data_IF_584117005529
#
_entry.id   IF_584117005529
#
_cell.length_a   1.000
_cell.length_b   1.000
_cell.length_c   1.000
_cell.angle_alpha   90.00
_cell.angle_beta   90.00
_cell.angle_gamma   90.00
#
_symmetry.space_group_name_H-M   'P 1'
#
loop_
_entity.id
_entity.type
_entity.pdbx_description
1 polymer ?
#
# COMPACT_ATOMS: atom_id res chain seq x y z
N UNK A 1 -27.51 14.24 16.37
CA UNK A 1 -26.95 15.60 16.56
C UNK A 1 -28.17 15.77 18.06
N UNK A 2 -27.41 15.88 19.11
CA UNK A 2 -28.67 16.35 20.39
C UNK A 2 -29.50 17.42 20.31
N UNK A 3 -30.51 17.71 20.78
CA UNK A 3 -31.78 18.41 21.10
C UNK A 3 -31.11 19.84 21.83
N UNK A 4 -30.11 19.77 22.16
CA UNK A 4 -29.07 20.55 23.56
C UNK A 4 -28.70 21.41 22.17
N UNK A 5 -28.35 21.15 21.17
CA UNK A 5 -27.65 22.65 20.63
C UNK A 5 -28.58 23.19 19.65
N UNK A 6 -29.63 22.55 19.45
CA UNK A 6 -30.48 23.87 18.78
C UNK A 6 -31.00 24.33 20.04
N UNK A 7 -31.45 23.51 21.36
CA UNK A 7 -31.77 24.61 22.64
C UNK A 7 -30.90 25.93 23.03
N UNK A 8 -29.78 25.50 22.94
CA UNK A 8 -28.22 26.29 23.25
C UNK A 8 -28.24 27.31 21.86
N UNK A 9 -28.73 27.33 20.58
CA UNK A 9 -28.67 28.15 19.70
C UNK A 9 -29.86 29.45 19.81
N UNK A 10 -30.85 28.75 19.98
CA UNK A 10 -32.12 29.48 20.50
C UNK A 10 -31.93 30.43 22.03
N UNK A 11 -31.22 29.84 23.26
CA UNK A 11 -31.01 30.69 24.05
C UNK A 11 -29.75 31.70 24.01
N UNK A 12 -28.63 31.42 23.36
CA UNK A 12 -27.41 32.12 23.13
C UNK A 12 -28.22 33.77 22.06
N UNK A 13 -29.04 33.36 20.88
CA UNK A 13 -29.92 34.19 20.68
C UNK A 13 -30.75 35.19 21.31
N UNK A 14 -31.03 35.03 22.43
CA UNK A 14 -32.27 35.67 23.23
C UNK A 14 -31.46 36.15 24.37
N UNK A 15 -30.31 35.54 24.93
CA UNK A 15 -29.61 35.95 26.01
C UNK A 15 -27.87 36.64 25.94
N UNK A 16 -27.59 36.38 24.17
CA UNK A 16 -25.84 37.23 24.05
C UNK A 16 -25.88 37.17 22.52
N UNK A 17 -26.37 38.47 22.02
CA UNK A 17 -26.35 38.60 20.75
C UNK A 17 -24.81 38.76 20.11
N UNK A 18 -23.76 39.69 20.67
CA UNK A 18 -22.77 40.04 19.98
C UNK A 18 -21.94 38.55 20.10
N UNK A 19 -22.08 37.59 21.07
CA UNK A 19 -21.48 36.21 20.26
C UNK A 19 -22.10 35.43 19.83
N UNK A 20 -22.91 35.32 19.50
CA UNK A 20 -23.75 34.72 18.20
C UNK A 20 -23.34 35.45 17.02
N UNK A 21 -23.35 36.66 17.04
CA UNK A 21 -22.80 37.54 15.85
C UNK A 21 -21.06 37.00 15.54
N UNK A 22 -20.16 37.33 16.52
CA UNK A 22 -18.83 36.64 16.57
C UNK A 22 -18.82 35.35 15.91
N UNK A 23 -19.63 34.55 16.57
CA UNK A 23 -19.45 33.13 16.51
C UNK A 23 -19.56 32.46 14.55
N UNK A 24 -20.84 33.48 14.46
CA UNK A 24 -21.34 33.33 12.80
C UNK A 24 -20.47 33.80 12.19
N UNK A 25 -19.61 35.10 12.45
CA UNK A 25 -18.66 35.73 11.38
C UNK A 25 -17.53 34.86 11.41
N UNK A 26 -16.71 34.58 12.62
CA UNK A 26 -15.69 32.90 12.56
C UNK A 26 -16.12 32.03 11.62
N UNK A 27 -17.10 31.43 11.77
CA UNK A 27 -18.06 30.20 10.89
C UNK A 27 -17.84 30.75 9.19
N UNK A 28 -18.47 32.03 8.71
CA UNK A 28 -18.36 32.17 7.52
C UNK A 28 -16.65 32.81 7.31
N UNK A 29 -16.03 33.07 7.78
CA UNK A 29 -14.43 33.13 7.78
C UNK A 29 -13.85 31.80 7.15
N UNK A 30 -14.14 30.99 8.19
CA UNK A 30 -13.60 29.95 8.00
C UNK A 30 -14.47 28.97 6.79
N UNK A 31 -15.69 29.17 6.58
CA UNK A 31 -16.40 29.12 5.14
C UNK A 31 -15.56 29.13 4.19
N UNK A 32 -15.42 31.05 3.59
CA UNK A 32 -14.62 31.42 2.91
C UNK A 32 -13.23 30.52 2.69
N UNK A 33 -12.46 30.33 3.88
CA UNK A 33 -11.62 29.84 3.56
C UNK A 33 -11.19 28.50 3.07
N UNK A 34 -12.12 27.37 3.64
CA UNK A 34 -12.19 26.46 2.63
C UNK A 34 -12.93 25.67 1.39
N UNK A 35 -13.29 27.19 1.46
CA UNK A 35 -14.40 27.39 -0.37
C UNK A 35 -13.09 27.25 -1.41
N UNK A 36 -11.97 28.58 -1.23
CA UNK A 36 -11.00 28.65 -1.91
C UNK A 36 -10.17 27.50 -1.77
N UNK A 37 -9.81 27.13 -0.62
CA UNK A 37 -8.83 25.50 -0.62
C UNK A 37 -9.52 24.54 -1.82
N UNK A 38 -11.13 24.46 -1.77
CA UNK A 38 -11.67 23.69 -2.36
C UNK A 38 -11.14 24.04 -3.39
N UNK A 39 -11.45 24.78 -4.37
CA UNK A 39 -11.21 25.21 -5.48
C UNK A 39 -9.99 25.03 -6.24
N UNK A 40 -9.15 25.34 -5.10
CA UNK A 40 -7.49 25.01 -5.47
C UNK A 40 -7.05 23.59 -5.58
N UNK A 41 -7.79 22.51 -4.58
CA UNK A 41 -7.65 20.93 -4.96
C UNK A 41 -8.26 20.40 -6.07
N UNK A 42 -9.49 21.15 -6.48
CA UNK A 42 -10.27 20.66 -7.57
C UNK A 42 -9.92 21.35 -9.04
N UNK A 43 -8.81 22.08 -8.80
CA UNK A 43 -7.71 22.47 -9.78
C UNK A 43 -6.35 21.61 -9.60
N UNK A 44 -6.21 21.17 -9.01
CA UNK A 44 -4.85 20.23 -9.24
C UNK A 44 -5.46 18.83 -9.35
N UNK A 45 -6.42 18.64 -9.21
CA UNK A 45 -7.28 17.01 -9.50
C UNK A 45 -7.36 17.29 -11.07
N UNK A 46 -8.06 18.50 -11.51
CA UNK A 46 -8.32 18.97 -13.12
C UNK A 46 -6.98 18.69 -13.87
N UNK A 47 -5.63 19.69 -13.43
CA UNK A 47 -4.51 19.25 -14.01
C UNK A 47 -3.87 17.99 -14.03
N UNK A 48 -4.24 16.89 -12.96
CA UNK A 48 -3.56 15.70 -12.98
C UNK A 48 -4.70 14.72 -14.27
N UNK A 49 -5.73 15.03 -14.18
CA UNK A 49 -6.78 14.59 -15.74
C UNK A 49 -6.04 14.98 -16.56
N UNK A 50 -6.25 16.15 -16.93
CA UNK A 50 -6.07 16.82 -18.15
C UNK A 50 -4.31 16.55 -18.59
N UNK A 51 -3.44 17.05 -17.76
CA UNK A 51 -1.89 17.54 -18.03
C UNK A 51 -1.05 16.26 -19.09
N UNK A 52 -1.93 14.89 -18.69
CA UNK A 52 -1.13 13.66 -19.44
C UNK A 52 -0.23 13.41 -18.61
N UNK A 53 -0.30 13.59 -17.41
CA UNK A 53 1.10 13.49 -16.45
C UNK A 53 0.85 12.15 -15.10
N UNK A 54 1.25 11.50 -15.16
CA UNK A 54 1.58 10.26 -14.50
C UNK A 54 1.79 10.53 -13.05
N UNK A 55 1.05 9.96 -12.28
CA UNK A 55 0.80 10.08 -10.84
C UNK A 55 0.79 9.03 -9.93
N UNK A 56 2.01 8.74 -9.03
CA UNK A 56 1.30 7.98 -7.49
C UNK A 56 -0.58 7.74 -7.60
N UNK A 57 -1.37 6.94 -7.21
CA UNK A 57 -2.35 6.93 -6.46
C UNK A 57 -2.29 7.42 -4.99
N UNK A 58 -1.49 7.36 -4.82
CA UNK A 58 -1.23 8.04 -3.03
C UNK A 58 -1.16 9.85 -3.74
N UNK A 59 -1.07 9.91 -4.54
CA UNK A 59 -0.93 11.75 -4.69
C UNK A 59 -2.61 11.95 -5.03
N UNK A 60 -3.35 11.59 -5.79
CA UNK A 60 -4.89 11.59 -6.20
C UNK A 60 -5.83 11.10 -4.41
N UNK A 61 -5.35 9.94 -4.14
CA UNK A 61 -5.65 9.49 -2.57
C UNK A 61 -5.49 11.27 -1.46
N UNK A 62 -4.36 11.96 -1.71
CA UNK A 62 -4.12 12.88 -1.04
C UNK A 62 -5.14 13.96 -0.89
N UNK A 63 -4.99 14.51 -2.31
CA UNK A 63 -6.23 15.41 -2.81
C UNK A 63 -7.34 15.46 -2.34
N UNK A 64 -7.66 14.07 -2.83
CA UNK A 64 -9.64 13.60 -2.65
C UNK A 64 -9.37 13.98 -1.27
N UNK A 65 -8.93 13.13 -0.52
CA UNK A 65 -9.40 12.98 1.28
C UNK A 65 -8.82 14.81 1.62
N UNK A 66 -7.98 15.40 1.28
CA UNK A 66 -7.64 16.67 1.70
C UNK A 66 -9.71 17.86 0.89
N UNK A 67 -9.69 17.49 -0.17
CA UNK A 67 -10.88 18.29 -0.57
C UNK A 67 -12.01 17.17 0.37
N UNK A 68 -11.92 16.50 0.61
CA UNK A 68 -12.97 15.96 1.33
C UNK A 68 -13.58 16.72 2.58
N UNK A 69 -12.23 16.72 3.41
CA UNK A 69 -12.13 17.23 4.51
C UNK A 69 -12.22 18.81 4.28
N UNK A 70 -11.89 19.62 3.82
CA UNK A 70 -12.36 20.84 2.97
C UNK A 70 -13.48 20.71 3.07
N UNK A 71 -14.29 19.99 2.36
CA UNK A 71 -15.95 20.54 2.02
C UNK A 71 -16.57 20.06 3.14
N UNK A 72 -16.07 19.12 4.13
CA UNK A 72 -16.67 18.51 5.45
C UNK A 72 -16.49 19.96 6.38
N UNK A 73 -15.30 20.61 6.37
CA UNK A 73 -15.51 21.88 7.02
C UNK A 73 -15.97 23.33 6.29
N UNK A 74 -16.48 22.87 5.33
CA UNK A 74 -17.34 23.80 4.47
C UNK A 74 -19.04 23.85 5.30
N UNK A 75 -19.44 22.33 4.99
CA UNK A 75 -20.46 22.13 6.16
C UNK A 75 -20.80 22.11 7.34
N UNK A 76 -19.55 21.81 8.42
CA UNK A 76 -19.80 22.52 9.45
C UNK A 76 -20.13 24.19 9.99
N UNK A 77 -19.45 24.63 9.23
CA UNK A 77 -19.61 26.17 8.82
C UNK A 77 -20.71 26.49 8.76
N UNK A 78 -20.88 25.93 7.62
CA UNK A 78 -22.82 26.31 7.33
C UNK A 78 -23.84 25.86 8.43
N UNK A 79 -22.97 24.65 8.65
CA UNK A 79 -24.39 23.87 9.88
C UNK A 79 -23.98 24.64 11.36
N UNK A 80 -22.91 25.41 10.99
CA UNK A 80 -23.10 26.44 12.74
C UNK A 80 -23.61 27.84 12.84
N UNK A 81 -23.69 27.95 11.29
CA UNK A 81 -24.65 29.24 11.09
C UNK A 81 -25.78 28.87 11.12
N UNK A 82 -26.02 28.16 10.74
CA UNK A 82 -27.50 27.80 11.05
C UNK A 82 -27.89 26.67 11.09
N UNK A 83 -27.86 25.91 12.44
CA UNK A 83 -28.08 24.40 12.56
C UNK A 83 -29.46 24.21 12.35
N UNK A 84 -29.42 23.20 11.45
CA UNK A 84 -30.63 21.93 11.50
C UNK A 84 -30.92 22.62 9.78
N UNK A 85 -30.82 23.54 9.23
CA UNK A 85 -31.12 24.16 7.65
C UNK A 85 -30.65 23.14 6.78
N UNK A 86 -29.24 22.32 7.19
CA UNK A 86 -28.39 22.15 5.78
C UNK A 86 -28.45 19.91 6.18
N UNK A 87 -29.26 19.65 7.04
CA UNK A 87 -29.40 17.83 7.34
C UNK A 87 -29.17 17.32 5.42
N UNK A 88 -29.87 17.73 5.21
CA UNK A 88 -29.80 17.19 3.77
C UNK A 88 -28.26 17.22 2.51
N UNK A 89 -27.35 17.86 2.60
CA UNK A 89 -26.28 18.67 2.43
C UNK A 89 -25.39 16.92 3.08
N UNK A 90 -25.56 17.59 4.99
CA UNK A 90 -24.66 16.67 5.35
C UNK A 90 -24.75 14.87 5.14
N UNK A 91 -26.25 14.62 4.66
CA UNK A 91 -26.33 13.35 4.29
C UNK A 91 -25.80 13.41 2.90
N UNK A 92 -26.35 14.45 1.81
CA UNK A 92 -25.64 13.91 0.40
C UNK A 92 -23.93 14.01 0.43
N UNK A 93 -23.01 14.43 1.50
CA UNK A 93 -22.00 14.51 1.24
C UNK A 93 -21.52 13.35 1.95
N UNK A 94 -22.57 12.67 2.99
CA UNK A 94 -21.57 11.28 3.43
C UNK A 94 -21.81 9.86 2.42
N UNK A 95 -23.09 10.70 1.61
CA UNK A 95 -23.34 9.29 0.60
C UNK A 95 -22.29 9.72 -0.50
N UNK A 96 -21.71 10.90 -0.75
CA UNK A 96 -20.38 10.63 -1.57
C UNK A 96 -19.41 10.24 -1.11
N UNK A 97 -18.95 10.54 0.09
CA UNK A 97 -17.69 9.91 1.01
C UNK A 97 -17.87 8.57 0.49
N UNK A 98 -18.68 7.77 1.21
CA UNK A 98 -18.84 6.58 0.80
C UNK A 98 -18.72 5.49 -0.75
N UNK A 99 -19.16 6.80 -1.47
CA UNK A 99 -18.85 6.47 -3.12
C UNK A 99 -17.42 6.93 -3.42
N UNK A 100 -16.62 7.74 -2.99
CA UNK A 100 -14.73 7.83 -2.96
C UNK A 100 -14.35 7.26 -2.90
N UNK A 101 -15.10 6.76 -1.22
CA UNK A 101 -14.07 5.62 -0.53
C UNK A 101 -14.44 4.19 -1.33
N UNK A 102 -15.03 3.66 -2.29
CA UNK A 102 -15.52 2.33 -2.89
C UNK A 102 -14.66 2.44 -4.21
N UNK A 103 -13.87 3.97 -4.81
CA UNK A 103 -13.65 4.46 -6.00
C UNK A 103 -12.53 4.76 -5.95
N UNK A 104 -11.67 4.81 -4.51
CA UNK A 104 -10.20 4.59 -4.04
C UNK A 104 -9.73 3.49 -3.93
N UNK A 105 -8.38 3.05 -4.08
CA UNK A 105 -7.74 1.56 -3.86
C UNK A 105 -8.32 1.16 -2.85
N UNK A 106 -8.73 -0.35 -2.16
CA UNK A 106 -8.89 -0.43 -0.76
C UNK A 106 -7.61 -1.19 -0.41
N UNK A 107 -7.34 -1.70 0.90
CA UNK A 107 -5.81 -2.15 1.19
C UNK A 107 -6.20 -2.67 2.21
N UNK A 108 -5.63 -4.59 2.83
CA UNK A 108 -5.56 -4.67 3.41
C UNK A 108 -4.98 -4.24 4.64
N UNK A 109 -4.96 -3.66 5.48
CA UNK A 109 -3.97 -3.48 6.54
C UNK A 109 -3.57 -4.55 7.99
N UNK A 110 -4.30 -5.84 7.65
CA UNK A 110 -4.57 -6.82 8.75
C UNK A 110 -2.83 -6.83 8.94
N UNK A 111 -2.66 -7.06 10.17
CA UNK A 111 -1.27 -6.95 10.80
C UNK A 111 -1.02 -8.30 11.83
N UNK A 112 -2.54 -9.19 11.66
CA UNK A 112 -2.63 -10.29 12.23
C UNK A 112 -2.41 -11.32 11.98
N UNK A 113 -1.65 -12.34 12.84
CA UNK A 113 -0.78 -13.52 12.22
C UNK A 113 -1.61 -14.45 11.35
N UNK A 114 -1.28 -15.39 10.79
CA UNK A 114 -0.14 -15.53 10.10
C UNK A 114 1.22 -14.99 9.77
N UNK A 115 1.90 -15.14 10.14
CA UNK A 115 3.36 -13.80 9.68
C UNK A 115 4.19 -14.79 8.65
N UNK A 116 4.12 -16.59 8.86
CA UNK A 116 4.32 -16.99 8.23
C UNK A 116 3.74 -18.60 7.63
N UNK A 117 3.88 -18.66 6.00
CA UNK A 117 3.36 -19.71 5.92
C UNK A 117 4.37 -21.43 5.02
N UNK A 118 3.87 -22.16 5.37
CA UNK A 118 4.87 -23.34 4.70
C UNK A 118 4.70 -23.35 3.48
N UNK A 119 5.51 -23.80 2.62
CA UNK A 119 5.27 -23.67 1.10
C UNK A 119 3.86 -24.32 0.64
N UNK A 120 3.67 -25.33 1.25
CA UNK A 120 2.44 -26.26 1.30
C UNK A 120 1.34 -25.20 1.27
N UNK A 121 1.13 -24.65 2.77
CA UNK A 121 0.14 -23.51 2.92
C UNK A 121 -0.05 -22.69 1.83
N UNK A 122 0.95 -22.11 1.53
CA UNK A 122 1.11 -20.68 0.70
C UNK A 122 -0.23 -21.20 -0.56
N UNK A 123 -0.07 -22.80 -1.16
CA UNK A 123 -0.90 -22.87 -2.24
C UNK A 123 -2.50 -22.11 -2.15
N UNK A 124 -2.91 -21.66 -3.20
CA UNK A 124 -4.07 -20.96 -2.87
C UNK A 124 -4.42 -19.58 -2.04
N UNK A 125 -2.91 -19.42 -1.29
CA UNK A 125 -2.87 -18.29 -0.29
C UNK A 125 -2.70 -16.88 -0.86
N UNK A 126 -2.83 -16.38 -2.31
CA UNK A 126 -2.15 -15.46 -2.95
C UNK A 126 -2.28 -13.98 -2.05
N UNK A 127 -3.87 -13.59 -1.43
CA UNK A 127 -3.33 -12.56 -0.72
C UNK A 127 -2.34 -12.24 0.38
N UNK A 128 -1.75 -13.62 1.05
CA UNK A 128 -0.60 -13.71 1.97
C UNK A 128 0.64 -13.97 1.87
N UNK A 129 0.65 -14.38 0.15
CA UNK A 129 2.17 -15.36 -0.22
C UNK A 129 2.44 -14.98 -1.57
N UNK A 130 1.74 -13.84 -2.43
CA UNK A 130 1.88 -13.99 -3.50
C UNK A 130 1.99 -14.78 -4.52
N UNK A 131 2.14 -13.89 -5.67
CA UNK A 131 1.28 -14.95 -7.09
C UNK A 131 2.90 -16.07 -7.26
N UNK A 132 4.14 -15.98 -7.01
CA UNK A 132 5.59 -16.86 -7.03
C UNK A 132 5.07 -17.81 -5.84
N UNK A 133 4.85 -17.40 -4.88
CA UNK A 133 4.62 -18.34 -3.49
C UNK A 133 3.79 -19.32 -3.55
N UNK A 134 2.05 -18.88 -3.86
CA UNK A 134 1.11 -19.45 -4.25
C UNK A 134 0.96 -20.52 -5.54
N UNK A 135 2.04 -20.00 -6.15
CA UNK A 135 2.31 -21.32 -7.64
C UNK A 135 3.54 -22.53 -6.90
N UNK A 136 4.09 -21.78 -6.53
CA UNK A 136 5.47 -22.66 -5.99
C UNK A 136 4.44 -23.74 -4.96
N UNK A 137 3.39 -23.42 -4.20
CA UNK A 137 2.91 -24.15 -3.17
C UNK A 137 1.83 -25.17 -4.32
N UNK A 138 1.16 -24.68 -5.29
CA UNK A 138 -0.09 -25.48 -5.74
C UNK A 138 1.23 -26.26 -6.96
N UNK A 139 2.47 -26.18 -7.16
CA UNK A 139 3.27 -27.17 -7.59
C UNK A 139 3.74 -28.37 -6.68
N UNK A 140 3.48 -28.19 -5.33
CA UNK A 140 4.24 -29.11 -4.12
C UNK A 140 2.78 -29.62 -3.75
N UNK A 141 2.05 -29.07 -4.11
CA UNK A 141 0.61 -30.01 -3.94
C UNK A 141 -0.09 -31.18 -4.80
N UNK A 142 0.24 -30.27 -6.55
CA UNK A 142 -0.22 -31.05 -7.45
C UNK A 142 0.55 -31.97 -8.00
N UNK A 143 2.06 -31.78 -7.69
CA UNK A 143 2.92 -32.26 -8.94
C UNK A 143 3.64 -33.10 -8.09
N UNK A 144 4.27 -34.10 -8.43
CA UNK A 144 5.60 -35.02 -7.90
C UNK A 144 6.87 -34.67 -8.22
N UNK A 145 7.05 -33.12 -8.04
CA UNK A 145 8.20 -32.59 -8.37
C UNK A 145 9.14 -32.36 -7.23
N UNK A 146 10.44 -32.31 -7.17
CA UNK A 146 11.03 -31.98 -5.78
C UNK A 146 11.47 -30.13 -6.06
N UNK A 147 10.98 -29.76 -5.09
CA UNK A 147 10.72 -28.58 -4.89
C UNK A 147 11.97 -28.05 -3.20
N UNK A 148 13.17 -27.62 -3.80
CA UNK A 148 13.70 -26.94 -2.15
C UNK A 148 12.30 -26.32 -1.08
N UNK A 149 13.11 -27.09 0.29
CA UNK A 149 12.49 -26.35 0.98
C UNK A 149 12.54 -24.87 1.65
N UNK A 150 11.49 -24.82 2.39
CA UNK A 150 11.10 -23.35 2.56
C UNK A 150 9.67 -22.97 3.33
N UNK A 151 9.83 -21.56 3.42
CA UNK A 151 8.69 -20.73 3.84
C UNK A 151 8.47 -19.81 3.33
N UNK A 152 7.23 -19.24 3.48
CA UNK A 152 6.86 -17.78 3.19
C UNK A 152 6.91 -16.88 4.21
N UNK A 153 7.55 -15.49 4.11
CA UNK A 153 7.42 -14.29 5.25
C UNK A 153 6.08 -13.76 3.92
N UNK A 154 4.58 -13.57 5.27
CA UNK A 154 3.48 -12.93 4.31
C UNK A 154 3.42 -11.34 4.52
N UNK A 155 2.96 -11.21 3.65
CA UNK A 155 1.93 -10.11 4.02
C UNK A 155 1.77 -9.11 4.41
N UNK A 156 1.09 -9.88 6.01
CA UNK A 156 0.48 -9.33 7.02
C UNK A 156 2.18 -9.20 8.09
N UNK A 157 2.77 -9.93 7.48
CA UNK A 157 4.38 -9.58 8.34
C UNK A 157 4.47 -8.22 7.41
N UNK A 158 4.67 -8.05 6.88
CA UNK A 158 4.84 -7.08 5.60
C UNK A 158 3.95 -5.83 6.72
N UNK A 159 2.75 -5.91 6.62
CA UNK A 159 1.91 -4.97 6.78
C UNK A 159 2.57 -4.48 8.36
N UNK A 160 2.83 -5.63 9.17
CA UNK A 160 3.51 -5.21 10.35
C UNK A 160 4.35 -4.81 10.65
N UNK A 161 5.29 -5.39 9.82
CA UNK A 161 6.90 -4.65 10.13
C UNK A 161 6.67 -2.78 9.56
N UNK A 162 5.66 -2.29 8.41
CA UNK A 162 5.32 -1.30 7.92
C UNK A 162 4.78 -0.65 9.33
N UNK A 163 4.00 -1.12 9.66
CA UNK A 163 2.94 -0.18 10.91
C UNK A 163 3.74 -0.34 12.15
N UNK A 164 4.67 -1.40 12.35
CA UNK A 164 5.58 -1.12 13.43
C UNK A 164 6.34 0.31 13.49
N UNK A 165 7.29 0.32 12.43
CA UNK A 165 7.90 1.57 11.89
C UNK A 165 7.32 2.93 12.05
N UNK A 166 5.89 3.05 11.79
CA UNK A 166 5.20 3.91 11.33
C UNK A 166 5.73 4.34 9.44
N UNK A 167 5.94 3.98 8.97
CA UNK A 167 6.67 3.91 7.48
C UNK A 167 5.42 3.46 6.71
N UNK A 168 4.27 3.64 6.79
CA UNK A 168 3.35 3.65 5.92
C UNK A 168 2.58 5.08 5.50
N UNK A 169 2.88 5.78 6.24
CA UNK A 169 2.28 7.33 6.54
C UNK A 169 3.44 7.91 5.72
N UNK A 170 4.78 7.62 5.69
CA UNK A 170 6.01 8.04 5.80
C UNK A 170 6.09 8.07 4.05
N UNK A 171 5.81 6.58 3.60
CA UNK A 171 6.04 6.30 1.91
C UNK A 171 5.03 6.85 1.28
N UNK A 172 3.73 7.06 1.69
CA UNK A 172 2.58 7.38 1.23
C UNK A 172 2.95 9.19 1.16
N UNK A 173 3.48 9.77 1.73
CA UNK A 173 3.85 11.19 1.44
C UNK A 173 4.83 11.72 0.20
N UNK A 174 5.67 10.60 0.11
CA UNK A 174 7.07 10.99 -0.82
C UNK A 174 6.63 10.16 -2.15
N UNK A 175 5.50 9.14 -1.82
CA UNK A 175 4.96 8.33 -3.27
C UNK A 175 3.89 10.01 -3.83
N UNK A 176 3.23 10.44 -3.32
CA UNK A 176 2.31 11.46 -3.40
C UNK A 176 3.00 11.99 -4.15
N UNK A 177 4.33 12.55 -4.00
CA UNK A 177 5.28 13.67 -4.43
C UNK A 177 6.03 13.31 -5.64
N UNK A 178 5.54 11.53 -6.46
CA UNK A 178 5.86 11.07 -7.34
C UNK A 178 5.25 11.91 -8.49
N UNK A 179 6.24 12.23 -9.43
CA UNK A 179 5.74 12.45 -10.89
C UNK A 179 6.52 11.64 -11.66
N UNK A 180 5.88 10.94 -12.66
CA UNK A 180 6.86 10.87 -14.06
C UNK A 180 7.08 11.73 -15.25
N UNK A 181 8.31 12.32 -14.87
CA UNK A 181 9.11 12.95 -15.70
C UNK A 181 10.09 12.45 -16.18
N UNK A 182 10.17 13.43 -17.48
CA UNK A 182 11.44 12.38 -18.70
C UNK A 182 12.56 12.62 -17.87
N UNK A 183 12.89 13.44 -16.66
CA UNK A 183 14.22 13.16 -16.54
C UNK A 183 14.39 12.35 -14.97
N UNK A 184 13.49 11.72 -14.53
CA UNK A 184 14.18 10.55 -13.65
C UNK A 184 14.62 11.01 -12.27
N UNK A 185 15.06 12.30 -12.15
CA UNK A 185 16.22 12.74 -11.08
C UNK A 185 15.28 12.30 -9.95
N UNK A 186 13.96 13.31 -9.84
CA UNK A 186 13.15 13.21 -8.37
C UNK A 186 12.47 12.00 -8.02
N UNK A 187 12.37 10.95 -8.82
CA UNK A 187 11.92 9.71 -8.52
C UNK A 187 13.39 8.90 -7.95
N UNK A 188 14.52 9.40 -8.57
CA UNK A 188 15.62 8.73 -7.76
C UNK A 188 16.20 8.71 -6.37
N UNK A 189 15.47 10.39 -5.60
CA UNK A 189 15.84 10.44 -5.06
C UNK A 189 15.41 10.40 -3.85
N UNK A 190 13.43 10.60 -3.90
CA UNK A 190 12.62 9.46 -3.44
C UNK A 190 13.12 8.77 -3.20
N UNK A 191 12.72 7.61 -4.38
CA UNK A 191 13.39 5.83 -4.13
C UNK A 191 14.81 5.68 -3.45
N UNK A 192 15.35 6.74 -3.17
CA UNK A 192 16.79 6.46 -2.27
C UNK A 192 15.91 6.67 -0.82
N UNK A 193 15.56 7.72 -0.77
CA UNK A 193 15.22 8.24 0.58
C UNK A 193 14.04 6.74 1.12
N UNK A 194 12.60 6.56 0.41
CA UNK A 194 12.26 5.20 0.84
C UNK A 194 12.79 4.10 0.85
N UNK A 195 14.11 3.61 0.05
CA UNK A 195 14.72 2.35 0.35
C UNK A 195 15.62 2.62 1.42
N UNK A 196 16.14 3.43 1.98
CA UNK A 196 17.34 3.36 3.26
C UNK A 196 16.15 3.68 4.52
N UNK A 197 14.96 4.49 4.20
CA UNK A 197 14.05 3.92 5.59
C UNK A 197 13.60 2.80 5.78
N UNK A 198 13.38 1.74 4.57
CA UNK A 198 12.90 0.29 4.76
C UNK A 198 14.31 -0.52 5.35
N UNK A 199 15.50 -0.20 4.93
CA UNK A 199 16.44 -0.41 5.17
C UNK A 199 17.37 -0.24 7.01
N UNK A 200 16.98 0.99 7.32
CA UNK A 200 16.84 1.52 8.37
C UNK A 200 16.09 0.72 9.19
N UNK A 201 14.81 1.05 8.97
CA UNK A 201 13.68 0.24 9.75
C UNK A 201 13.98 -0.91 10.84
N UNK A 202 13.40 -1.24 12.05
CA UNK A 202 13.14 -1.95 13.02
C UNK A 202 12.70 -3.54 12.25
N UNK A 203 12.83 -4.44 12.90
CA UNK A 203 12.56 -5.85 12.96
C UNK A 203 11.57 -5.70 14.22
N UNK A 204 10.12 -5.89 13.92
CA UNK A 204 9.74 -6.58 14.94
C UNK A 204 9.68 -7.48 16.02
N UNK A 205 10.22 -7.51 16.76
CA UNK A 205 10.64 -9.43 17.69
C UNK A 205 9.58 -10.48 17.35
N UNK A 206 8.59 -10.29 17.31
CA UNK A 206 7.18 -11.18 16.93
C UNK A 206 7.61 -11.61 15.77
N UNK A 207 8.04 -10.98 14.43
CA UNK A 207 8.74 -11.17 13.32
C UNK A 207 10.11 -12.14 13.19
N UNK A 208 11.01 -11.94 14.41
CA UNK A 208 11.96 -12.25 14.24
C UNK A 208 11.64 -13.78 15.19
N UNK A 209 11.38 -13.66 15.64
CA UNK A 209 10.86 -15.14 16.90
C UNK A 209 10.14 -16.04 15.48
N UNK A 210 9.22 -15.85 14.96
CA UNK A 210 8.54 -16.76 14.22
C UNK A 210 9.43 -16.60 12.93
N UNK A 211 10.49 -16.19 12.35
CA UNK A 211 11.13 -16.43 11.16
C UNK A 211 12.13 -17.46 11.89
N UNK A 212 12.52 -17.05 13.15
CA UNK A 212 13.73 -17.89 13.63
C UNK A 212 13.23 -19.43 14.14
N UNK A 213 11.87 -19.65 14.61
CA UNK A 213 10.98 -21.28 14.80
C UNK A 213 10.94 -21.99 13.66
N UNK A 214 10.37 -20.53 12.09
CA UNK A 214 10.38 -21.52 10.85
C UNK A 214 12.06 -22.03 10.54
N UNK A 215 12.85 -21.46 10.50
CA UNK A 215 14.09 -22.02 10.53
C UNK A 215 14.66 -23.35 10.99
N UNK A 216 14.48 -22.98 12.37
CA UNK A 216 14.58 -24.28 13.37
C UNK A 216 13.82 -25.75 12.93
N UNK A 217 12.60 -25.47 12.43
CA UNK A 217 11.68 -26.61 12.12
C UNK A 217 12.48 -26.79 10.79
N UNK A 218 13.26 -26.32 10.09
CA UNK A 218 13.73 -26.69 8.25
C UNK A 218 14.74 -27.48 9.01
N UNK A 219 16.13 -26.88 10.23
CA UNK A 219 16.53 -27.68 11.03
C UNK A 219 16.78 -28.88 11.08
N UNK A 220 15.44 -29.02 11.92
CA UNK A 220 15.16 -30.36 12.34
C UNK A 220 14.77 -31.26 11.00
N UNK A 221 14.39 -31.15 9.91
CA UNK A 221 14.48 -31.53 9.07
C UNK A 221 15.81 -32.07 8.11
N UNK A 222 16.91 -31.44 9.06
CA UNK A 222 18.52 -31.76 7.61
C UNK A 222 18.81 -30.21 7.24
N UNK A 223 18.00 -29.25 6.73
CA UNK A 223 18.16 -28.40 5.66
C UNK A 223 18.71 -27.14 6.61
N UNK A 224 19.67 -26.77 6.47
CA UNK A 224 20.10 -25.50 7.68
C UNK A 224 20.77 -24.31 6.01
N UNK A 225 20.58 -24.22 5.02
CA UNK A 225 20.45 -23.50 4.52
C UNK A 225 21.75 -23.65 3.76
N UNK A 226 22.24 -22.78 3.16
CA UNK A 226 21.88 -21.02 3.55
C UNK A 226 21.01 -20.99 2.39
N UNK A 227 20.00 -19.87 2.10
CA UNK A 227 19.34 -19.32 1.98
C UNK A 227 18.83 -18.43 0.59
N UNK A 228 17.71 -18.48 0.29
CA UNK A 228 17.76 -17.44 -1.60
C UNK A 228 16.34 -16.99 -0.58
N UNK A 229 16.42 -15.45 -0.40
CA UNK A 229 15.17 -14.44 -0.34
C UNK A 229 14.91 -14.29 -1.20
N UNK A 230 13.18 -14.41 -1.43
CA UNK A 230 13.11 -14.33 -2.73
C UNK A 230 11.70 -13.44 -2.55
N UNK A 231 11.36 -12.11 -3.74
CA UNK A 231 10.25 -11.25 -3.59
C UNK A 231 8.67 -12.32 -4.09
N UNK A 232 7.79 -11.84 -3.68
CA UNK A 232 6.70 -12.90 -4.43
C UNK A 232 5.51 -11.77 -4.20
N UNK A 233 5.63 -11.03 -4.76
CA UNK A 233 3.96 -9.68 -4.58
C UNK A 233 2.86 -10.14 -4.91
N UNK A 234 1.40 -9.70 -4.54
CA UNK A 234 0.09 -9.79 -4.74
C UNK A 234 0.16 -8.92 -6.08
N UNK A 235 -0.74 -9.80 -6.53
CA UNK A 235 -0.82 -9.39 -8.10
C UNK A 235 0.23 -9.35 -9.03
N UNK A 236 1.29 -10.20 -8.59
CA UNK A 236 2.61 -10.41 -9.91
C UNK A 236 2.42 -10.51 -11.01
N UNK A 237 1.28 -11.36 -11.00
CA UNK A 237 0.90 -12.17 -12.20
C UNK A 237 -0.17 -11.27 -13.12
N UNK A 238 -0.77 -9.89 -12.45
CA UNK A 238 -1.84 -9.62 -13.34
C UNK A 238 -3.30 -10.63 -13.07
N UNK A 239 -4.09 -9.36 -12.29
CA UNK A 239 -5.79 -9.90 -12.27
C UNK A 239 -6.32 -9.30 -13.14
N UNK A 240 -7.05 -9.48 -14.14
CA UNK A 240 -7.85 -9.04 -15.35
C UNK A 240 -7.06 -9.59 -16.29
N UNK A 241 -7.56 -8.22 -17.66
CA UNK A 241 -7.49 -8.30 -19.21
C UNK A 241 -5.66 -7.74 -19.66
N UNK A 242 -4.88 -6.93 -18.10
CA UNK A 242 -3.86 -7.15 -18.80
C UNK A 242 -2.88 -7.87 -17.55
N UNK A 243 -2.64 -8.75 -18.50
CA UNK A 243 -1.48 -9.65 -18.13
C UNK A 243 -0.48 -9.76 -17.64
N UNK A 244 -0.05 -8.07 -16.70
CA UNK A 244 1.38 -7.96 -17.26
C UNK A 244 1.98 -8.71 -15.42
N UNK A 245 3.06 -9.26 -16.05
CA UNK A 245 4.03 -10.43 -15.19
C UNK A 245 5.13 -8.76 -14.89
N UNK A 246 4.97 -8.76 -13.48
CA UNK A 246 5.79 -8.08 -12.53
C UNK A 246 7.46 -8.72 -12.77
N UNK A 247 7.62 -10.02 -13.49
CA UNK A 247 8.78 -10.28 -14.00
C UNK A 247 10.15 -9.77 -13.60
N UNK A 248 11.09 -9.77 -12.79
CA UNK A 248 12.22 -8.90 -12.88
C UNK A 248 12.60 -8.25 -11.98
N UNK A 249 11.49 -7.72 -11.37
CA UNK A 249 11.26 -6.06 -11.08
C UNK A 249 12.07 -5.74 -9.58
N UNK A 250 11.92 -6.89 -8.69
CA UNK A 250 11.95 -7.02 -7.40
C UNK A 250 13.15 -7.72 -7.18
N UNK A 251 13.69 -7.58 -6.17
CA UNK A 251 15.16 -7.99 -5.48
C UNK A 251 14.88 -9.55 -5.07
N UNK A 252 15.48 -10.37 -5.43
CA UNK A 252 16.32 -11.68 -4.82
C UNK A 252 17.69 -11.65 -4.85
N UNK A 253 18.04 -12.43 -3.23
CA UNK A 253 18.72 -12.43 -2.44
C UNK A 253 19.35 -13.37 -2.08
N UNK A 254 20.49 -13.96 -3.03
CA UNK A 254 21.13 -15.46 -2.45
C UNK A 254 22.16 -15.61 -1.79
N UNK A 255 21.92 -16.89 -0.72
CA UNK A 255 23.05 -17.02 -0.12
C UNK A 255 23.01 -16.68 1.19
N UNK A 256 21.80 -16.50 1.75
CA UNK A 256 21.75 -15.62 2.91
C UNK A 256 21.70 -16.85 4.55
N UNK A 257 22.35 -16.10 5.33
CA UNK A 257 22.58 -17.12 6.55
C UNK A 257 21.34 -16.68 7.25
N UNK A 258 21.17 -17.70 8.32
CA UNK A 258 20.11 -17.70 9.39
C UNK A 258 19.77 -16.52 10.13
N UNK A 259 20.64 -15.67 10.24
CA UNK A 259 20.40 -14.68 10.93
C UNK A 259 20.86 -13.19 10.14
N UNK A 260 20.84 -13.49 8.82
CA UNK A 260 20.49 -12.44 8.12
C UNK A 260 19.04 -12.64 7.00
N UNK A 261 18.43 -13.12 7.46
CA UNK A 261 17.10 -13.48 6.81
C UNK A 261 16.20 -12.17 7.28
N UNK A 262 16.16 -11.77 8.14
CA UNK A 262 15.58 -10.67 8.59
C UNK A 262 16.17 -9.18 7.57
N UNK A 263 17.33 -9.24 7.97
CA UNK A 263 17.85 -7.76 6.53
C UNK A 263 17.67 -8.71 5.24
N UNK A 264 17.97 -9.46 4.93
CA UNK A 264 17.25 -10.09 3.41
C UNK A 264 15.37 -9.40 3.06
N UNK A 265 14.83 -10.03 3.91
CA UNK A 265 13.24 -9.57 3.62
C UNK A 265 13.31 -8.34 3.71
N UNK A 266 13.99 -7.22 4.40
CA UNK A 266 14.04 -5.61 4.78
C UNK A 266 14.02 -5.51 3.11
N UNK A 267 15.10 -5.74 2.72
CA UNK A 267 16.22 -5.42 1.03
C UNK A 267 15.16 -6.61 -0.06
N UNK A 268 14.56 -7.06 0.40
CA UNK A 268 13.20 -7.49 -1.07
C UNK A 268 11.94 -5.97 -0.06
N UNK A 269 11.51 -5.82 0.73
CA UNK A 269 10.57 -4.73 1.16
C UNK A 269 11.37 -3.57 -0.14
N UNK A 270 11.98 -3.20 0.71
CA UNK A 270 12.91 -2.32 0.16
C UNK A 270 12.94 -1.95 -1.44
N UNK A 271 13.47 -3.20 -2.26
CA UNK A 271 13.01 -3.36 -3.60
C UNK A 271 11.72 -3.19 -4.30
N UNK A 272 10.90 -3.05 -3.54
CA UNK A 272 9.42 -2.32 -3.69
C UNK A 272 9.59 -0.87 -4.62
N UNK A 273 10.31 -0.28 -3.65
CA UNK A 273 10.23 1.06 -3.21
C UNK A 273 11.51 1.37 -4.80
N UNK A 274 12.31 0.35 -5.23
CA UNK A 274 13.33 1.09 -6.38
C UNK A 274 12.90 2.32 -7.39
N UNK A 275 13.58 2.63 -8.36
CA UNK A 275 12.96 3.94 -9.22
C UNK A 275 12.09 2.92 -9.91
N UNK A 276 12.99 1.66 -10.86
CA UNK A 276 12.17 0.47 -11.63
C UNK A 276 11.07 -0.11 -11.31
N UNK A 277 10.66 -0.19 -10.02
CA UNK A 277 9.90 -0.79 -9.52
C UNK A 277 8.33 0.37 -9.59
N UNK A 278 8.90 1.67 -8.54
CA UNK A 278 8.09 2.28 -8.70
C UNK A 278 7.42 2.71 -10.24
N UNK A 279 8.26 3.12 -11.15
CA UNK A 279 8.15 3.80 -12.31
C UNK A 279 7.23 2.37 -12.99
N UNK A 280 7.81 1.10 -13.31
CA UNK A 280 6.44 0.12 -13.78
C UNK A 280 5.41 0.27 -12.93
N UNK A 281 4.72 0.49 -11.37
CA UNK A 281 3.82 0.59 -10.82
C UNK A 281 2.99 1.39 -11.54
N UNK A 282 3.68 2.57 -11.68
CA UNK A 282 2.79 3.96 -12.23
C UNK A 282 1.97 3.85 -13.92
N UNK A 283 2.88 3.10 -14.46
CA UNK A 283 2.61 2.91 -15.96
C UNK A 283 1.62 1.68 -15.76
N UNK A 284 1.37 1.00 -14.79
CA UNK A 284 0.09 -0.29 -14.65
C UNK A 284 -0.57 0.39 -14.22
N UNK A 285 -0.56 1.92 -13.38
CA UNK A 285 -1.77 2.34 -12.66
C UNK A 285 -1.88 1.42 -11.75
N UNK A 286 -0.45 0.85 -10.84
CA UNK A 286 -1.44 0.04 -9.36
C UNK A 286 -0.63 0.90 -8.56
N UNK A 287 -1.68 1.03 -7.71
CA UNK A 287 -1.59 1.91 -6.44
C UNK A 287 -0.10 0.61 -5.63
N UNK A 288 0.48 1.55 -5.13
CA UNK A 288 1.45 0.63 -3.59
C UNK A 288 0.94 -0.14 -2.81
N UNK A 289 -0.45 -0.12 -2.31
CA UNK A 289 -0.91 -0.39 -1.56
C UNK A 289 -1.76 -1.63 -1.97
N UNK A 290 -2.02 -2.26 -3.27
CA UNK A 290 -2.67 -3.27 -4.20
C UNK A 290 -1.71 -4.33 -4.23
N UNK A 291 -0.19 -4.08 -4.08
CA UNK A 291 0.64 -5.03 -3.89
C UNK A 291 1.96 -5.10 -2.67
N UNK A 292 0.91 -5.91 -2.00
CA UNK A 292 1.81 -6.12 -0.87
C UNK A 292 2.86 -7.04 -0.84
N UNK A 293 4.16 -7.10 -0.04
CA UNK A 293 5.28 -7.84 -0.57
C UNK A 293 5.32 -9.70 0.44
N UNK A 294 5.54 -10.42 -0.44
CA UNK A 294 6.00 -11.63 0.83
C UNK A 294 7.33 -11.62 0.25
N UNK A 295 7.55 -12.31 0.71
CA UNK A 295 8.81 -13.32 0.96
C UNK A 295 9.34 -14.84 1.02
N UNK A 296 9.21 -14.93 0.00
CA UNK A 296 9.68 -16.58 0.05
C UNK A 296 11.62 -16.63 0.52
N UNK A 297 11.16 -17.49 1.78
CA UNK A 297 12.84 -18.34 1.89
C UNK A 297 12.68 -19.75 1.65
N UNK A 298 13.96 -19.76 0.84
CA UNK A 298 14.11 -21.03 0.06
C UNK A 298 15.56 -21.71 0.17
N UNK A 299 15.59 -22.88 0.66
CA UNK A 299 16.94 -23.60 0.51
C UNK A 299 17.55 -23.35 -0.71
N UNK A 300 18.78 -23.28 -0.70
CA UNK A 300 19.75 -22.76 -2.09
C UNK A 300 20.05 -24.39 -2.54
N UNK A 301 20.21 -24.41 -3.79
CA UNK A 301 20.68 -25.79 -4.38
C UNK A 301 21.90 -26.03 -5.04
N UNK A 302 22.87 -26.34 -4.77
CA UNK A 302 24.13 -26.47 -5.71
C UNK A 302 23.95 -26.99 -7.15
N UNK A 303 23.62 -25.98 -8.20
CA UNK A 303 23.68 -26.83 -9.07
C UNK A 303 24.64 -26.56 -9.95
N UNK A 304 25.13 -28.42 -10.69
CA UNK A 304 25.90 -27.90 -11.63
C UNK A 304 25.66 -27.34 -13.12
N UNK A 305 23.67 -27.43 -13.11
CA UNK A 305 23.37 -26.02 -14.53
C UNK A 305 22.10 -26.08 -13.97
N UNK A 306 21.76 -24.82 -14.27
CA UNK A 306 20.30 -24.05 -14.27
C UNK A 306 19.70 -23.44 -15.69
N UNK A 307 18.57 -23.76 -15.81
CA UNK A 307 17.78 -23.08 -16.97
C UNK A 307 16.56 -22.53 -16.67
N UNK A 308 15.84 -21.74 -17.52
CA UNK A 308 14.36 -22.22 -17.99
C UNK A 308 13.97 -22.86 -18.93
N UNK A 309 12.72 -23.01 -18.41
CA UNK A 309 11.99 -24.34 -19.77
C UNK A 309 10.65 -23.79 -20.18
N UNK A 310 10.39 -23.29 -21.09
CA UNK A 310 9.11 -22.84 -21.95
C UNK A 310 8.40 -24.22 -22.39
N UNK A 311 7.50 -24.28 -22.36
CA UNK A 311 6.27 -25.49 -22.90
C UNK A 311 5.88 -25.40 -24.34
N UNK A 312 6.09 -23.95 -24.75
CA UNK A 312 5.59 -23.42 -25.69
C UNK A 312 6.24 -22.37 -26.25
N UNK A 313 6.64 -22.63 -27.84
CA UNK A 313 7.25 -21.65 -28.38
C UNK A 313 7.22 -20.14 -28.58
N UNK A 314 8.08 -19.39 -28.09
CA UNK A 314 7.97 -17.71 -28.17
C UNK A 314 8.02 -17.00 -29.34
N UNK A 315 7.46 -17.57 -30.55
CA UNK A 315 7.33 -17.23 -31.69
C UNK A 315 6.54 -16.01 -31.90
N UNK A 316 6.02 -14.91 -32.36
CA UNK A 316 5.64 -14.21 -33.10
C UNK A 316 4.95 -14.50 -34.18
N UNK A 317 3.81 -14.68 -34.24
CA UNK A 317 3.38 -14.76 -35.32
C UNK A 317 3.71 -13.41 -36.67
N UNK A 318 3.37 -13.37 -37.55
CA UNK A 318 4.21 -12.05 -38.68
C UNK A 318 3.21 -11.65 -38.57
N UNK A 319 3.80 -10.08 -39.41
CA UNK A 319 3.62 -8.47 -39.21
C UNK A 319 2.52 -8.80 -40.28
#
# INVERSE_FOLDING_TARGET
MTLTRVIQHWATRLFAPDRLLFTKYEAFRELLRHDKRSLELISDLEDILHSGTVVDSAAVVRLAGALSWSVGSLIRSLSAMHPGAYLQLEQRFSDLERALAAALPTFDANCEPPYSLSLAEAAGQEPLAGGKAQALGQVLRGADLPLPRGFVITTRAFNLFLSHNGLRHRLDELLAEVRFDDRGRRLQELSGEMVEMIRQAEMPEVLSDDIGRRLSELHGLDCSGPWAMRSSAVGEDGVGDNKNSFAGQYATILRVGDKDIAAAFKDVVASKYSPHAIAYRLRCGLADQEAPMAGIVMEMIESRCSGVLYTRDRIPGPA
#
